data_IF_383488772376
#
_entry.id   IF_383488772376
#
_cell.length_a   1.000
_cell.length_b   1.000
_cell.length_c   1.000
_cell.angle_alpha   90.00
_cell.angle_beta   90.00
_cell.angle_gamma   90.00
#
_symmetry.space_group_name_H-M   'P 1'
#
loop_
_entity.id
_entity.type
_entity.pdbx_description
1 polymer ?
#
# COMPACT_ATOMS: atom_id res chain seq x y z
N UNK A 1 -0.41 -16.67 -3.30
CA UNK A 1 -1.53 -15.18 -2.55
C UNK A 1 -2.20 -15.85 -1.42
N UNK A 2 -2.86 -16.75 -1.48
CA UNK A 2 -3.76 -17.79 -0.53
C UNK A 2 -3.04 -18.06 0.72
N UNK A 3 -2.18 -18.77 0.30
CA UNK A 3 -0.97 -19.24 1.62
C UNK A 3 -0.53 -17.87 2.33
N UNK A 4 0.07 -17.15 1.56
CA UNK A 4 0.78 -15.47 1.91
C UNK A 4 -0.68 -14.61 2.86
N UNK A 5 -1.85 -14.91 2.31
CA UNK A 5 -2.64 -14.36 2.99
C UNK A 5 -2.81 -14.67 4.23
N UNK A 6 -3.17 -16.65 4.77
CA UNK A 6 -3.23 -17.32 5.55
C UNK A 6 -2.30 -17.25 6.47
N UNK A 7 -1.17 -17.13 5.95
CA UNK A 7 -0.17 -16.54 7.60
C UNK A 7 -0.57 -15.22 7.63
N UNK A 8 -0.58 -14.10 6.87
CA UNK A 8 -1.09 -12.88 7.82
C UNK A 8 -2.34 -12.52 8.39
N UNK A 9 -3.48 -13.43 8.21
CA UNK A 9 -4.34 -13.12 8.55
C UNK A 9 -4.91 -14.52 9.82
N UNK A 10 -4.30 -15.45 9.14
CA UNK A 10 -4.89 -16.70 9.95
C UNK A 10 -6.23 -17.25 9.52
N UNK A 11 -5.98 -18.77 9.40
CA UNK A 11 -7.62 -19.48 8.85
C UNK A 11 -8.77 -19.15 9.21
N UNK A 12 -9.04 -18.45 10.13
CA UNK A 12 -9.88 -18.57 10.94
C UNK A 12 -10.74 -16.97 10.35
N UNK A 13 -9.82 -16.38 10.10
CA UNK A 13 -9.80 -14.65 9.37
C UNK A 13 -10.21 -14.62 8.14
N UNK A 14 -9.48 -15.71 7.35
CA UNK A 14 -9.67 -15.76 5.79
C UNK A 14 -11.15 -16.62 5.61
N UNK A 15 -11.46 -17.17 6.69
CA UNK A 15 -12.88 -17.71 6.29
C UNK A 15 -13.58 -17.42 6.57
N UNK A 16 -14.14 -16.26 7.28
CA UNK A 16 -14.58 -15.09 8.19
C UNK A 16 -14.79 -13.97 7.23
N UNK A 17 -13.47 -13.47 6.28
CA UNK A 17 -13.93 -12.18 5.62
C UNK A 17 -14.05 -12.66 4.87
N UNK A 18 -13.17 -13.49 3.82
CA UNK A 18 -13.29 -13.78 2.26
C UNK A 18 -13.92 -15.16 1.95
N UNK A 19 -14.36 -15.83 2.75
CA UNK A 19 -14.84 -17.43 2.29
C UNK A 19 -14.03 -18.19 1.88
N UNK A 20 -15.26 -18.91 0.96
CA UNK A 20 -14.40 -19.73 -0.13
C UNK A 20 -14.08 -19.02 -1.08
N UNK A 21 -12.42 -18.97 -1.73
CA UNK A 21 -11.78 -18.50 -2.93
C UNK A 21 -11.58 -19.54 -3.80
N UNK A 22 -12.96 -18.96 -5.03
CA UNK A 22 -12.84 -19.80 -6.15
C UNK A 22 -11.80 -18.97 -7.60
N UNK A 23 -10.69 -19.87 -7.90
CA UNK A 23 -9.91 -19.63 -8.80
C UNK A 23 -10.64 -19.20 -9.71
N UNK A 24 -10.44 -17.60 -10.63
CA UNK A 24 -10.29 -17.25 -11.71
C UNK A 24 -10.83 -18.12 -12.79
N UNK A 25 -11.82 -18.82 -13.72
CA UNK A 25 -11.21 -19.61 -15.32
C UNK A 25 -10.17 -19.08 -15.62
N UNK A 26 -9.40 -19.70 -16.52
CA UNK A 26 -8.20 -19.65 -17.94
C UNK A 26 -8.41 -18.70 -18.36
N UNK A 27 -9.86 -19.35 -19.33
CA UNK A 27 -9.98 -17.98 -20.16
C UNK A 27 -10.80 -16.69 -20.17
N UNK A 28 -10.94 -16.28 -18.50
CA UNK A 28 -11.31 -14.99 -17.91
C UNK A 28 -10.02 -14.11 -17.49
N UNK A 29 -8.78 -15.08 -17.53
CA UNK A 29 -7.62 -14.19 -17.05
C UNK A 29 -6.86 -13.66 -18.58
N UNK A 30 -6.23 -12.11 -18.47
CA UNK A 30 -5.97 -11.45 -18.86
C UNK A 30 -4.72 -11.03 -18.45
N UNK A 31 -2.94 -11.52 -18.19
CA UNK A 31 -1.83 -11.44 -17.44
C UNK A 31 -1.67 -10.09 -18.10
N UNK A 32 -1.42 -8.51 -17.34
CA UNK A 32 -0.59 -7.60 -18.06
C UNK A 32 0.53 -7.37 -17.17
N UNK A 33 1.15 -6.34 -18.20
CA UNK A 33 2.68 -6.37 -18.12
C UNK A 33 3.53 -4.85 -17.77
N UNK A 34 2.66 -4.18 -17.98
CA UNK A 34 2.63 -2.55 -17.81
C UNK A 34 3.43 -2.43 -19.36
N UNK A 35 2.62 -1.25 -19.75
CA UNK A 35 2.82 -0.99 -21.18
C UNK A 35 1.72 -0.70 -22.17
N UNK A 36 0.83 -1.87 -22.02
CA UNK A 36 -0.46 -2.25 -22.52
C UNK A 36 -1.66 -1.02 -22.22
N UNK A 37 -2.15 -0.80 -23.14
CA UNK A 37 -3.61 -0.29 -22.78
C UNK A 37 -4.79 -1.02 -23.29
N UNK A 38 -5.58 -1.20 -22.13
CA UNK A 38 -6.99 -1.81 -22.28
C UNK A 38 -8.69 -0.93 -22.46
N UNK A 39 -9.31 -1.94 -23.02
CA UNK A 39 -10.52 -1.41 -22.96
C UNK A 39 -11.50 -1.74 -21.86
N UNK A 40 -12.05 -0.86 -20.50
CA UNK A 40 -12.57 -1.08 -19.86
C UNK A 40 -14.02 -0.66 -19.68
N UNK A 41 -15.39 -0.20 -19.51
CA UNK A 41 -16.58 0.09 -19.31
C UNK A 41 -16.69 1.33 -20.39
N UNK A 42 -15.82 1.03 -21.43
CA UNK A 42 -15.98 1.75 -22.49
C UNK A 42 -14.85 3.01 -22.67
N UNK A 43 -13.38 2.99 -21.25
CA UNK A 43 -12.81 3.88 -20.96
C UNK A 43 -11.10 3.09 -21.68
N UNK A 44 -10.25 4.16 -22.08
CA UNK A 44 -9.34 3.56 -22.32
C UNK A 44 -8.18 3.91 -21.55
N UNK A 45 -7.73 2.50 -20.79
CA UNK A 45 -6.63 2.51 -19.80
C UNK A 45 -5.60 2.50 -20.13
N UNK A 46 -4.26 3.44 -19.56
CA UNK A 46 -2.86 2.79 -19.71
C UNK A 46 -2.44 1.80 -18.34
N UNK A 47 -1.68 1.14 -18.84
CA UNK A 47 -1.10 0.32 -17.78
C UNK A 47 0.39 0.55 -17.38
N UNK A 48 0.47 0.58 -16.21
CA UNK A 48 2.10 0.15 -15.71
C UNK A 48 2.11 -0.46 -14.71
N UNK A 49 3.12 -1.43 -14.58
CA UNK A 49 3.85 -2.14 -14.22
C UNK A 49 4.35 -1.21 -12.75
N UNK A 50 3.91 -1.34 -11.94
CA UNK A 50 4.26 -0.84 -10.49
C UNK A 50 4.52 -1.58 -9.50
N UNK A 51 5.52 -2.32 -9.07
CA UNK A 51 6.00 -3.18 -8.06
C UNK A 51 6.80 -2.27 -6.97
N UNK A 52 7.03 -2.75 -6.20
CA UNK A 52 7.37 -2.11 -4.54
C UNK A 52 6.74 -2.45 -3.86
N UNK A 53 5.48 -2.17 -3.34
CA UNK A 53 4.16 -2.83 -2.47
C UNK A 53 4.29 -4.11 -2.76
N UNK A 54 4.00 -4.76 -3.50
CA UNK A 54 4.18 -6.22 -3.90
C UNK A 54 4.37 -6.27 -5.76
N UNK A 55 5.06 -8.02 -5.65
CA UNK A 55 5.77 -7.76 -7.13
C UNK A 55 4.78 -7.78 -8.19
N UNK A 56 3.49 -8.33 -7.79
CA UNK A 56 2.45 -8.47 -8.96
C UNK A 56 1.67 -7.12 -9.14
N UNK A 57 1.89 -6.35 -8.50
CA UNK A 57 0.87 -4.69 -8.77
C UNK A 57 0.94 -3.99 -10.24
N UNK A 58 -0.05 -3.33 -10.34
CA UNK A 58 -0.03 -2.60 -11.65
C UNK A 58 -0.83 -1.11 -11.20
N UNK A 59 -0.53 -0.45 -11.78
CA UNK A 59 -1.29 0.86 -11.96
C UNK A 59 -2.37 0.89 -13.27
N UNK A 60 -3.32 2.21 -13.24
CA UNK A 60 -4.05 2.40 -14.59
C UNK A 60 -4.29 3.46 -14.30
N UNK A 61 -4.04 4.06 -15.73
CA UNK A 61 -4.27 5.81 -16.00
C UNK A 61 -5.17 5.64 -17.10
N UNK A 62 -6.34 6.53 -16.73
CA UNK A 62 -6.87 7.39 -18.05
C UNK A 62 -7.08 8.66 -18.05
N UNK A 63 -6.67 8.61 -19.07
CA UNK A 63 -6.67 9.84 -20.25
C UNK A 63 -7.67 11.33 -20.14
N UNK A 64 -8.53 10.27 -20.30
CA UNK A 64 -9.62 11.00 -20.49
C UNK A 64 -10.56 12.00 -19.06
N UNK A 65 -10.45 11.38 -18.19
CA UNK A 65 -10.74 11.71 -16.60
C UNK A 65 -9.72 12.07 -16.17
N UNK A 66 -8.23 11.78 -16.18
CA UNK A 66 -6.71 12.14 -15.91
C UNK A 66 -6.49 11.60 -14.40
N UNK A 67 -7.55 10.32 -14.24
CA UNK A 67 -7.47 9.63 -12.95
C UNK A 67 -6.60 8.40 -13.24
N UNK A 68 -5.59 8.36 -12.24
CA UNK A 68 -4.48 6.93 -12.06
C UNK A 68 -5.23 6.43 -10.98
N UNK A 69 -5.22 4.89 -10.97
CA UNK A 69 -6.10 3.87 -9.99
C UNK A 69 -4.70 3.42 -9.51
N UNK A 70 -4.18 3.34 -8.18
CA UNK A 70 -3.06 3.18 -8.18
C UNK A 70 -2.64 2.06 -6.74
N UNK A 71 -3.69 1.35 -6.36
CA UNK A 71 -3.81 0.41 -5.67
C UNK A 71 -3.10 0.93 -4.40
N UNK A 72 -2.62 -0.06 -4.11
CA UNK A 72 -1.54 0.16 -2.55
C UNK A 72 -0.11 1.25 -2.83
N UNK A 73 0.50 1.42 -4.11
CA UNK A 73 1.43 1.93 -4.35
C UNK A 73 2.01 3.09 -3.56
N UNK A 74 0.75 4.33 -3.50
CA UNK A 74 0.20 5.69 -3.13
C UNK A 74 -0.14 5.37 -1.60
N UNK A 75 -0.35 4.20 -0.90
CA UNK A 75 -0.13 4.46 0.28
C UNK A 75 -1.73 4.33 0.61
N UNK A 76 -1.92 4.51 2.04
CA UNK A 76 -3.39 4.68 3.00
C UNK A 76 -3.61 6.14 3.17
N UNK A 77 -4.84 6.20 2.87
CA UNK A 77 -4.90 8.05 3.01
C UNK A 77 -6.60 7.97 3.71
N UNK A 78 -6.79 8.23 4.92
CA UNK A 78 -8.23 8.47 5.58
C UNK A 78 -8.95 9.62 5.24
N UNK A 79 -9.69 10.31 4.31
CA UNK A 79 -10.11 11.22 4.16
C UNK A 79 -9.25 12.99 3.84
N UNK A 80 -9.09 13.81 4.43
CA UNK A 80 -8.24 14.96 4.19
C UNK A 80 -7.33 14.84 5.31
N UNK A 81 -7.34 13.69 5.80
CA UNK A 81 -5.65 14.01 6.58
C UNK A 81 -4.47 13.93 6.40
N UNK A 82 -3.47 13.85 7.16
CA UNK A 82 -2.31 14.38 7.16
C UNK A 82 -1.24 12.93 6.99
N UNK A 83 -1.94 11.89 7.36
CA UNK A 83 -1.14 10.97 7.76
C UNK A 83 -1.34 9.95 6.74
N UNK A 84 -0.32 9.17 5.54
CA UNK A 84 -0.75 8.63 4.71
C UNK A 84 0.28 7.38 5.40
N UNK A 85 -0.41 6.17 5.53
CA UNK A 85 -0.01 5.06 5.83
C UNK A 85 0.87 4.14 4.76
N UNK A 86 2.07 3.85 5.29
CA UNK A 86 2.55 2.88 4.02
C UNK A 86 2.27 1.52 4.13
N UNK A 87 1.31 0.70 3.54
CA UNK A 87 1.20 -0.13 3.09
C UNK A 87 2.55 -1.58 2.95
N UNK A 88 3.14 -1.66 3.98
CA UNK A 88 4.36 -3.01 3.97
C UNK A 88 3.96 -4.29 4.31
N UNK A 89 3.49 -5.07 3.81
CA UNK A 89 3.11 -6.76 4.03
C UNK A 89 4.41 -7.37 3.41
N UNK A 90 4.83 -7.93 4.28
CA UNK A 90 6.21 -9.19 3.52
C UNK A 90 5.56 -9.91 2.57
N UNK A 91 6.29 -10.74 2.07
CA UNK A 91 8.16 -10.35 2.05
C UNK A 91 8.33 -9.59 0.88
N UNK A 92 7.29 -8.70 0.15
CA UNK A 92 7.68 -8.21 -1.60
C UNK A 92 8.01 -6.95 -1.59
N UNK A 93 8.03 -6.05 -0.55
CA UNK A 93 8.43 -4.77 -0.24
C UNK A 93 9.94 -4.54 -1.04
N UNK A 94 10.08 -4.01 -1.80
CA UNK A 94 11.18 -3.21 -2.17
C UNK A 94 10.90 -1.74 -2.46
N UNK A 95 12.01 -1.01 -1.23
CA UNK A 95 11.52 0.29 -1.86
C UNK A 95 11.98 1.28 -2.66
N UNK A 96 13.46 1.08 -3.47
CA UNK A 96 13.76 1.52 -4.65
C UNK A 96 12.94 1.19 -6.07
N UNK A 97 12.38 -0.23 -5.77
CA UNK A 97 11.47 -0.42 -7.02
C UNK A 97 10.46 0.70 -6.77
N UNK A 98 9.81 0.68 -5.44
CA UNK A 98 8.77 1.33 -5.17
C UNK A 98 8.85 2.72 -5.64
N UNK A 99 10.18 3.51 -5.60
CA UNK A 99 10.08 4.78 -5.99
C UNK A 99 10.44 4.89 -7.43
N UNK A 100 10.99 3.81 -8.36
CA UNK A 100 10.09 3.88 -9.85
C UNK A 100 9.18 4.01 -10.41
N UNK A 101 8.38 3.11 -9.46
CA UNK A 101 6.66 3.05 -9.44
C UNK A 101 6.03 4.26 -9.11
N UNK A 102 6.32 5.30 -7.76
CA UNK A 102 6.04 6.40 -8.17
C UNK A 102 6.00 7.25 -9.25
N UNK A 103 7.63 7.17 -9.73
CA UNK A 103 7.90 8.17 -11.16
C UNK A 103 6.93 7.68 -12.58
N UNK A 104 6.45 6.57 -12.49
CA UNK A 104 5.91 6.30 -13.49
C UNK A 104 4.41 6.80 -13.15
N UNK A 105 3.94 6.45 -12.45
CA UNK A 105 2.34 7.02 -11.91
C UNK A 105 2.42 8.33 -11.91
N UNK A 106 3.79 9.30 -11.47
CA UNK A 106 3.29 10.90 -11.67
C UNK A 106 4.11 11.43 -12.97
N UNK A 107 4.68 10.56 -14.00
CA UNK A 107 4.88 10.52 -15.34
C UNK A 107 2.98 11.27 -16.41
N UNK A 108 2.55 10.18 -15.42
CA UNK A 108 1.15 10.45 -16.20
C UNK A 108 0.14 12.31 -15.75
N UNK A 109 1.27 12.47 -14.63
CA UNK A 109 0.59 13.70 -14.04
C UNK A 109 -1.14 13.64 -14.03
N UNK A 110 -1.44 13.23 -13.39
CA UNK A 110 -3.08 12.53 -13.15
C UNK A 110 -3.58 13.71 -11.87
N UNK A 111 -4.45 13.64 -12.26
CA UNK A 111 -5.20 15.31 -11.27
C UNK A 111 -5.87 13.96 -10.07
N UNK A 112 -6.26 13.25 -10.30
CA UNK A 112 -6.69 12.43 -8.90
C UNK A 112 -5.73 11.04 -8.97
N UNK A 113 -5.60 10.66 -7.54
CA UNK A 113 -4.80 9.15 -7.42
C UNK A 113 -6.44 8.57 -7.16
N UNK A 114 -6.77 7.77 -7.22
CA UNK A 114 -7.75 6.39 -6.75
C UNK A 114 -6.92 5.16 -6.21
N UNK A 115 -6.88 5.38 -4.97
CA UNK A 115 -6.51 4.45 -4.32
C UNK A 115 -7.10 3.11 -3.61
N UNK A 116 -6.87 1.84 -3.20
CA UNK A 116 -7.45 0.99 -2.50
C UNK A 116 -8.60 1.08 -1.89
N UNK A 117 -8.07 2.11 -0.60
CA UNK A 117 -8.34 2.30 0.37
C UNK A 117 -8.79 3.99 0.33
N UNK A 118 -9.88 3.74 0.70
CA UNK A 118 -10.74 4.99 1.37
C UNK A 118 -10.92 6.15 0.28
N UNK A 119 -10.63 5.74 -0.92
CA UNK A 119 -11.33 6.76 -2.08
C UNK A 119 -10.09 7.75 -2.92
N UNK A 120 -10.81 8.59 -3.82
CA UNK A 120 -9.75 9.38 -4.49
C UNK A 120 -8.95 10.10 -3.66
N UNK A 121 -7.92 10.59 -3.79
CA UNK A 121 -7.36 12.10 -3.72
C UNK A 121 -6.65 12.77 -4.47
N UNK A 122 -6.61 14.23 -4.12
CA UNK A 122 -6.32 14.87 -5.86
C UNK A 122 -4.72 15.51 -5.18
N UNK A 123 -3.67 15.71 -5.51
CA UNK A 123 -2.43 16.33 -5.41
C UNK A 123 -1.54 14.82 -5.13
N UNK A 124 -1.22 14.29 -6.57
CA UNK A 124 -0.39 13.02 -6.43
C UNK A 124 0.56 13.12 -5.75
N UNK A 125 1.72 14.70 -5.82
CA UNK A 125 3.04 14.19 -5.49
C UNK A 125 2.98 14.70 -3.58
N UNK A 126 1.76 15.39 -3.75
CA UNK A 126 1.62 15.31 -1.61
C UNK A 126 1.56 14.27 -1.72
N UNK A 127 0.57 13.34 -1.64
CA UNK A 127 0.45 12.12 -1.68
C UNK A 127 1.67 11.21 -1.10
N UNK A 128 2.36 11.56 -2.23
CA UNK A 128 3.22 10.27 -2.65
C UNK A 128 4.73 10.72 -1.35
N UNK A 129 5.02 12.37 -1.02
CA UNK A 129 6.06 12.88 -0.70
C UNK A 129 5.45 12.46 0.86
N UNK A 130 4.44 12.31 1.18
CA UNK A 130 3.77 11.91 2.86
C UNK A 130 3.80 10.92 2.98
N UNK A 131 3.88 10.03 2.12
CA UNK A 131 4.08 8.24 2.43
C UNK A 131 5.94 8.12 2.46
N UNK A 132 6.27 9.10 2.40
CA UNK A 132 7.67 8.62 1.74
C UNK A 132 8.19 9.42 3.40
N UNK A 133 8.04 10.32 3.61
CA UNK A 133 8.08 10.73 4.91
C UNK A 133 7.63 9.57 6.27
N UNK A 134 7.11 8.56 5.88
CA UNK A 134 6.52 7.62 7.16
C UNK A 134 7.32 6.58 6.98
N UNK A 135 7.63 6.04 5.42
CA UNK A 135 8.56 4.74 5.12
C UNK A 135 10.14 5.33 5.67
N UNK A 136 10.34 6.46 5.44
CA UNK A 136 11.61 6.74 5.85
C UNK A 136 11.99 6.58 7.43
N UNK A 137 11.16 7.31 8.24
CA UNK A 137 11.17 7.40 9.80
C UNK A 137 10.69 5.72 10.10
N UNK A 138 10.10 5.14 9.61
CA UNK A 138 9.86 3.39 10.20
C UNK A 138 11.50 2.44 9.28
N UNK A 139 12.04 3.05 8.50
CA UNK A 139 12.77 2.32 8.28
C UNK A 139 14.27 2.70 8.99
N UNK A 140 14.16 3.74 9.43
CA UNK A 140 15.58 4.05 10.64
C UNK A 140 14.82 4.06 12.18
N UNK A 141 13.96 3.52 12.09
CA UNK A 141 12.93 3.04 13.56
C UNK A 141 13.68 1.85 13.23
N UNK A 142 13.15 0.35 11.84
CA UNK A 142 13.74 -0.47 12.18
C UNK A 142 15.39 -0.64 11.96
N UNK A 143 16.32 -0.10 11.53
CA UNK A 143 17.40 -0.07 11.10
C UNK A 143 18.70 -0.08 12.31
N UNK A 144 17.73 0.60 13.33
CA UNK A 144 18.03 1.16 15.04
C UNK A 144 17.66 0.02 15.70
N UNK A 145 16.55 -0.33 15.13
CA UNK A 145 16.39 -2.03 16.26
C UNK A 145 17.08 -3.20 16.08
N UNK A 146 17.37 -3.19 14.72
CA UNK A 146 18.21 -4.03 14.25
C UNK A 146 19.21 -4.35 14.77
N UNK A 147 19.88 -3.06 14.96
CA UNK A 147 21.04 -2.92 15.39
C UNK A 147 21.60 -3.07 17.04
N UNK A 148 20.22 -3.24 17.41
CA UNK A 148 20.31 -3.61 18.72
C UNK A 148 20.68 -4.73 18.97
N UNK A 149 21.55 -5.65 19.53
CA UNK A 149 21.97 -6.94 19.78
C UNK A 149 21.53 -7.44 21.07
N UNK A 150 20.79 -6.17 21.81
CA UNK A 150 20.40 -6.77 23.37
C UNK A 150 18.97 -6.82 23.39
N UNK A 151 18.15 -6.81 22.10
CA UNK A 151 16.65 -7.13 21.77
C UNK A 151 16.51 -8.41 21.03
N UNK A 152 15.81 -9.04 21.44
CA UNK A 152 14.77 -10.15 20.74
C UNK A 152 13.79 -9.53 19.89
N UNK A 153 13.94 -10.84 18.81
CA UNK A 153 13.16 -10.34 17.67
C UNK A 153 11.48 -9.52 18.19
N UNK A 154 11.07 -10.36 19.41
CA UNK A 154 9.91 -10.41 20.09
C UNK A 154 10.10 -8.81 20.17
N UNK A 155 10.73 -8.70 21.26
CA UNK A 155 10.49 -7.18 21.64
C UNK A 155 11.17 -5.60 20.76
N UNK A 156 11.85 -6.48 19.21
CA UNK A 156 11.89 -5.61 18.35
C UNK A 156 10.75 -5.10 17.64
N UNK A 157 9.65 -5.91 17.15
CA UNK A 157 8.13 -5.91 17.05
C UNK A 157 7.69 -5.30 17.85
N UNK A 158 7.73 -5.54 18.92
CA UNK A 158 6.63 -4.55 19.86
C UNK A 158 6.89 -3.32 19.78
N UNK A 159 8.80 -3.21 20.18
CA UNK A 159 9.16 -1.64 19.91
C UNK A 159 8.88 -1.10 18.83
N UNK A 160 8.95 -1.49 17.66
CA UNK A 160 8.65 -1.11 16.16
C UNK A 160 6.92 -0.43 16.53
N UNK A 161 6.15 -1.42 16.53
CA UNK A 161 4.62 -1.16 16.67
C UNK A 161 4.47 0.27 17.71
N UNK A 162 4.74 0.33 18.89
CA UNK A 162 4.95 1.12 19.86
C UNK A 162 5.20 2.54 19.41
N UNK A 163 6.49 2.60 18.61
CA UNK A 163 7.05 3.77 17.87
C UNK A 163 6.21 4.17 16.59
N UNK A 164 5.66 3.39 15.94
CA UNK A 164 4.96 3.42 14.36
C UNK A 164 3.68 4.23 15.53
N UNK A 165 2.91 3.46 16.70
CA UNK A 165 2.04 4.13 16.65
C UNK A 165 1.99 5.46 17.53
N UNK A 166 3.07 5.76 18.18
CA UNK A 166 3.31 7.46 18.85
C UNK A 166 3.90 8.57 17.75
N UNK A 167 4.08 7.64 16.43
CA UNK A 167 4.10 8.96 15.45
C UNK A 167 3.31 8.85 14.57
N UNK A 168 1.67 7.45 14.65
CA UNK A 168 0.29 8.32 13.74
C UNK A 168 -0.21 9.20 14.97
N UNK A 169 -0.02 8.90 16.35
CA UNK A 169 -0.88 9.46 16.91
C UNK A 169 -0.58 10.87 17.15
N UNK A 170 0.60 11.32 17.29
CA UNK A 170 0.91 12.80 16.90
C UNK A 170 0.89 13.71 16.03
N UNK A 171 0.48 12.84 14.71
CA UNK A 171 -0.06 13.43 13.20
C UNK A 171 -1.70 13.40 13.88
N UNK A 172 -2.27 12.65 14.10
CA UNK A 172 -3.80 12.45 13.45
C UNK A 172 -4.49 12.67 15.14
N UNK A 173 -3.71 12.24 15.93
CA UNK A 173 -4.58 12.43 17.51
C UNK A 173 -4.95 10.84 17.74
N UNK A 174 -4.98 10.65 18.90
CA UNK A 174 -5.45 9.23 19.18
C UNK A 174 -6.47 8.49 18.70
N UNK A 175 -7.47 8.92 18.45
CA UNK A 175 -9.08 8.11 18.18
C UNK A 175 -9.15 8.20 17.26
N UNK A 176 -7.99 8.79 15.91
CA UNK A 176 -8.37 8.98 14.51
C UNK A 176 -6.75 7.70 14.46
N UNK A 177 -5.71 7.45 15.06
CA UNK A 177 -5.07 6.92 15.11
C UNK A 177 -5.35 5.44 15.26
N UNK A 178 -6.61 5.19 16.29
CA UNK A 178 -6.73 3.57 16.41
C UNK A 178 -7.59 3.27 14.62
N UNK A 179 -8.30 4.27 14.26
CA UNK A 179 -8.81 3.74 13.17
C UNK A 179 -7.71 3.63 11.87
N UNK A 180 -6.69 3.65 11.70
CA UNK A 180 -5.39 3.59 10.55
C UNK A 180 -5.08 2.31 11.41
N UNK A 181 -4.87 1.98 12.89
CA UNK A 181 -4.17 0.61 12.97
C UNK A 181 -5.27 -0.45 12.96
N UNK A 182 -6.34 -0.22 12.97
CA UNK A 182 -7.69 -1.17 12.50
C UNK A 182 -7.53 -1.66 10.67
N UNK A 183 -7.26 -0.56 10.01
CA UNK A 183 -7.82 -0.86 8.69
C UNK A 183 -6.09 -1.20 8.35
N UNK A 184 -4.92 -0.93 8.78
CA UNK A 184 -3.90 -1.29 8.04
C UNK A 184 -2.77 -2.50 9.09
N UNK A 185 -3.47 -2.70 10.22
CA UNK A 185 -2.97 -4.05 11.07
C UNK A 185 -1.49 -3.86 11.48
N UNK A 186 -1.29 -2.68 11.93
CA UNK A 186 0.21 -1.86 12.33
C UNK A 186 0.56 -3.07 13.40
N UNK A 187 -0.01 -3.55 13.76
CA UNK A 187 0.18 -5.17 14.84
C UNK A 187 0.57 -5.75 14.33
N UNK A 188 0.71 -6.59 13.06
CA UNK A 188 1.06 -7.87 12.45
C UNK A 188 2.50 -7.39 12.21
#
# INVERSE_FOLDING_TARGET
LIASATRLYGEEDMERLWGEFLPVPAENLRPLKGGETIVAGGRELEVAYTPGHASHHVSYFDRGSRVAFVGDTAGIRRGDGRYVMPPTPPPDIDLEVWRESEAKILAWDPDTLFMTHFGPFHGARLQFQQMWEHIENWNRIVKRLIADESLTEEQREQAFVEEATRDLQRVVGVQEAKQYIRAGRIDY
#
